data_IF_357840088000
#
_entry.id   IF_357840088000
#
_cell.length_a   1.000
_cell.length_b   1.000
_cell.length_c   1.000
_cell.angle_alpha   90.00
_cell.angle_beta   90.00
_cell.angle_gamma   90.00
#
_symmetry.space_group_name_H-M   'P 1'
#
loop_
_entity.id
_entity.type
_entity.pdbx_description
1 polymer ?
#
# COMPACT_ATOMS: atom_id res chain seq x y z
N UNK A 1 -2.44 -10.32 22.90
CA UNK A 1 -2.50 -8.95 22.83
C UNK A 1 -1.60 -7.86 21.72
N UNK A 2 -1.75 -7.56 21.02
CA UNK A 2 -0.94 -6.92 20.16
C UNK A 2 -1.62 -5.57 19.83
N UNK A 3 -1.17 -4.44 20.56
CA UNK A 3 -1.78 -2.89 20.83
C UNK A 3 -1.40 -2.46 19.02
N UNK A 4 -2.47 -2.64 18.55
CA UNK A 4 -2.43 -2.01 16.81
C UNK A 4 -2.22 -0.25 17.30
N UNK A 5 -1.16 0.28 17.07
CA UNK A 5 -1.41 1.79 17.16
C UNK A 5 -2.13 2.03 16.08
N UNK A 6 -3.04 3.20 17.25
CA UNK A 6 -4.13 3.67 16.52
C UNK A 6 -3.87 5.35 15.55
N UNK A 7 -2.47 5.17 15.21
CA UNK A 7 -1.92 5.92 14.12
C UNK A 7 -1.64 5.26 12.77
N UNK A 8 -2.43 4.80 11.65
CA UNK A 8 -2.08 4.80 10.56
C UNK A 8 -1.25 5.60 10.12
N UNK A 9 0.07 5.64 10.07
CA UNK A 9 1.22 6.27 9.27
C UNK A 9 0.99 6.74 7.69
N UNK A 10 0.12 6.59 7.22
CA UNK A 10 -0.40 6.79 6.04
C UNK A 10 -1.36 7.91 6.70
N UNK A 11 -1.87 8.23 7.50
CA UNK A 11 -3.52 9.55 7.53
C UNK A 11 -2.45 10.56 8.14
N UNK A 12 -1.48 10.62 9.00
CA UNK A 12 -0.42 11.23 9.59
C UNK A 12 0.38 12.14 8.32
N UNK A 13 0.49 11.46 7.29
CA UNK A 13 1.37 12.35 5.84
C UNK A 13 0.54 13.09 5.13
N UNK A 14 -0.96 12.60 4.89
CA UNK A 14 -2.35 13.77 4.35
C UNK A 14 -2.22 14.92 5.43
N UNK A 15 -1.92 14.86 6.96
CA UNK A 15 -2.45 15.58 7.83
C UNK A 15 -0.97 16.45 7.84
N UNK A 16 0.24 16.33 7.90
CA UNK A 16 1.50 16.99 7.65
C UNK A 16 1.42 17.72 6.13
N UNK A 17 1.27 16.93 5.11
CA UNK A 17 1.06 17.54 3.95
C UNK A 17 -0.23 18.92 4.24
N UNK A 18 -1.09 18.86 4.56
CA UNK A 18 -2.04 20.25 5.56
C UNK A 18 -1.69 21.06 6.22
N UNK A 19 -0.72 20.72 7.38
CA UNK A 19 -0.01 21.60 7.79
C UNK A 19 1.25 22.12 7.82
N UNK A 20 1.95 21.85 6.37
CA UNK A 20 2.98 22.50 5.57
C UNK A 20 2.84 22.31 4.39
N UNK A 21 2.14 23.18 3.49
CA UNK A 21 1.78 22.81 1.93
C UNK A 21 3.25 23.96 1.43
N UNK A 22 3.32 23.58 0.46
CA UNK A 22 4.73 24.25 -0.94
C UNK A 22 5.93 23.76 -0.23
N UNK A 23 6.09 23.00 0.90
CA UNK A 23 7.75 22.04 0.97
C UNK A 23 7.70 20.75 0.73
N UNK A 24 8.38 20.37 -0.19
CA UNK A 24 8.12 19.14 -1.03
C UNK A 24 9.06 17.97 0.00
N UNK A 25 10.57 18.57 0.02
CA UNK A 25 11.91 18.57 0.96
C UNK A 25 11.18 17.57 2.26
N UNK A 26 10.09 18.75 3.10
CA UNK A 26 9.64 18.51 4.28
C UNK A 26 9.17 17.17 4.56
N UNK A 27 7.94 17.31 3.54
CA UNK A 27 7.26 15.87 3.40
C UNK A 27 8.04 14.81 3.23
N UNK A 28 8.76 14.66 2.39
CA UNK A 28 9.57 13.43 1.53
C UNK A 28 10.71 12.87 3.04
N UNK A 29 10.71 14.08 4.18
CA UNK A 29 11.61 13.59 5.25
C UNK A 29 10.84 13.08 6.18
N UNK A 30 9.26 13.59 6.47
CA UNK A 30 8.21 13.17 7.44
C UNK A 30 8.10 11.77 7.00
N UNK A 31 7.92 11.61 5.60
CA UNK A 31 7.34 10.29 5.04
C UNK A 31 8.28 8.99 5.48
N UNK A 32 9.64 9.23 5.04
CA UNK A 32 11.06 8.34 4.89
C UNK A 32 11.40 8.45 6.55
N UNK A 33 10.84 9.06 7.52
CA UNK A 33 11.35 8.52 8.87
C UNK A 33 10.02 8.10 9.50
N UNK A 34 8.81 8.56 8.95
CA UNK A 34 7.55 8.77 9.89
C UNK A 34 6.62 7.04 9.73
N UNK A 35 7.09 6.60 7.76
CA UNK A 35 6.61 5.39 7.63
C UNK A 35 7.40 4.26 7.16
N UNK A 36 8.87 5.17 6.25
CA UNK A 36 9.27 3.71 5.38
C UNK A 36 9.94 3.55 6.31
N UNK A 37 10.79 3.61 7.40
CA UNK A 37 11.31 3.84 8.22
C UNK A 37 11.57 2.30 9.10
N UNK A 38 9.56 2.10 9.26
CA UNK A 38 8.83 1.51 10.20
C UNK A 38 8.66 0.14 9.17
N UNK A 39 8.22 0.68 7.65
CA UNK A 39 7.31 -0.28 7.25
C UNK A 39 9.05 -1.30 6.70
N UNK A 40 10.44 -0.49 6.56
CA UNK A 40 11.46 -1.61 6.12
C UNK A 40 11.77 -2.42 7.51
N UNK A 41 11.80 -1.91 8.69
CA UNK A 41 12.06 -2.33 9.78
C UNK A 41 11.31 -3.74 9.54
N UNK A 42 10.13 -3.78 9.95
CA UNK A 42 8.81 -4.66 9.55
C UNK A 42 9.34 -5.96 8.87
N UNK A 43 9.58 -5.39 7.67
CA UNK A 43 10.05 -6.38 6.39
C UNK A 43 11.18 -6.92 6.93
N UNK A 44 11.99 -6.12 7.46
CA UNK A 44 13.35 -6.57 7.65
C UNK A 44 13.77 -8.07 8.73
N UNK A 45 12.58 -7.56 10.09
CA UNK A 45 12.19 -8.01 11.02
C UNK A 45 11.44 -9.71 10.45
N UNK A 46 10.89 -9.77 9.21
CA UNK A 46 10.03 -10.47 8.74
C UNK A 46 11.32 -11.98 8.00
N UNK A 47 11.37 -11.08 7.52
CA UNK A 47 12.87 -11.42 7.07
C UNK A 47 13.79 -12.23 7.48
N UNK A 48 14.26 -11.47 8.74
CA UNK A 48 15.42 -12.31 9.62
C UNK A 48 14.42 -13.63 10.15
N UNK A 49 13.35 -13.75 10.91
CA UNK A 49 11.96 -14.89 11.63
C UNK A 49 12.79 -15.80 10.34
N UNK A 50 12.58 -15.48 9.01
CA UNK A 50 12.45 -16.40 7.65
C UNK A 50 13.76 -17.29 7.89
N UNK A 51 15.24 -16.20 8.06
CA UNK A 51 16.27 -16.21 7.60
C UNK A 51 16.58 -17.43 9.69
N UNK A 52 15.90 -16.89 10.54
CA UNK A 52 16.33 -18.06 11.51
C UNK A 52 15.58 -19.09 11.72
N UNK A 53 14.68 -19.55 10.45
CA UNK A 53 14.04 -20.74 10.28
C UNK A 53 15.14 -21.77 9.80
N UNK A 54 15.51 -20.91 8.49
CA UNK A 54 16.28 -21.95 7.47
C UNK A 54 17.87 -21.76 8.23
N UNK A 55 18.20 -21.42 9.54
CA UNK A 55 19.34 -21.49 9.70
C UNK A 55 20.56 -20.55 9.39
N UNK A 56 20.14 -19.48 8.66
CA UNK A 56 20.78 -18.78 8.13
C UNK A 56 21.47 -17.68 9.21
N UNK A 57 23.15 -17.18 9.03
CA UNK A 57 23.28 -16.28 10.48
C UNK A 57 22.84 -14.75 9.54
N UNK A 58 22.23 -13.85 11.10
CA UNK A 58 21.46 -12.78 10.79
C UNK A 58 23.10 -11.83 10.29
N UNK A 59 24.20 -11.88 10.87
CA UNK A 59 25.37 -11.00 9.97
C UNK A 59 25.36 -10.70 8.79
N UNK A 60 25.40 -11.61 8.10
CA UNK A 60 25.71 -11.46 6.77
C UNK A 60 24.33 -11.19 5.54
N UNK A 61 23.24 -11.84 6.39
CA UNK A 61 21.86 -10.86 5.91
C UNK A 61 21.97 -10.00 6.18
N UNK A 62 22.31 -8.95 7.03
CA UNK A 62 22.29 -8.00 7.13
C UNK A 62 23.06 -6.94 6.07
N UNK A 63 24.88 -7.40 5.88
CA UNK A 63 25.83 -7.38 4.95
C UNK A 63 25.17 -7.49 3.70
N UNK A 64 24.21 -8.27 3.67
CA UNK A 64 23.80 -8.31 1.71
C UNK A 64 22.90 -7.13 1.18
N UNK A 65 22.47 -6.70 2.15
CA UNK A 65 21.39 -5.49 1.63
C UNK A 65 22.59 -4.57 1.26
N UNK A 66 24.08 -4.25 1.94
CA UNK A 66 24.41 -2.96 2.07
C UNK A 66 25.38 -3.46 0.57
N UNK A 67 25.69 -4.74 0.50
CA UNK A 67 26.20 -5.17 -0.52
C UNK A 67 26.01 -5.35 -1.74
N UNK A 68 24.81 -5.24 -1.94
CA UNK A 68 23.90 -4.45 -3.44
C UNK A 68 23.93 -3.19 -3.77
N UNK A 69 24.07 -2.08 -2.80
CA UNK A 69 24.46 -1.30 -2.89
C UNK A 69 25.84 -0.65 -3.50
N UNK A 70 26.32 -1.41 -3.19
CA UNK A 70 27.74 -1.39 -3.94
C UNK A 70 28.11 -1.79 -4.73
N UNK A 71 27.63 -3.27 -5.00
CA UNK A 71 28.16 -4.11 -6.77
C UNK A 71 27.07 -4.26 -8.07
N UNK A 72 26.55 -3.28 -7.47
CA UNK A 72 25.33 -2.83 -8.56
C UNK A 72 25.58 -1.80 -9.64
N UNK A 73 26.19 -1.44 -10.04
CA UNK A 73 26.36 -0.22 -10.88
C UNK A 73 24.98 0.37 -11.43
N UNK A 74 25.20 1.33 -11.51
CA UNK A 74 23.61 2.06 -12.17
C UNK A 74 22.31 1.38 -11.87
N UNK A 75 21.97 1.37 -10.26
CA UNK A 75 21.15 1.12 -10.01
C UNK A 75 19.84 1.99 -9.43
N UNK A 76 18.61 1.44 -9.83
CA UNK A 76 17.61 2.50 -10.37
C UNK A 76 17.59 3.18 -12.07
N UNK A 77 18.87 2.90 -12.69
CA UNK A 77 18.68 3.34 -14.22
C UNK A 77 17.50 2.95 -14.91
N UNK A 78 17.05 3.31 -15.51
CA UNK A 78 16.02 2.44 -16.56
C UNK A 78 17.10 1.71 -17.64
N UNK A 79 18.25 1.97 -17.75
CA UNK A 79 19.18 1.34 -18.96
C UNK A 79 19.85 0.26 -18.14
N UNK A 80 19.37 -0.55 -16.76
CA UNK A 80 20.18 -1.56 -16.35
C UNK A 80 20.25 -2.69 -17.01
N UNK A 81 21.00 -3.25 -17.10
CA UNK A 81 21.56 -4.74 -18.04
C UNK A 81 20.42 -5.46 -17.34
N UNK A 82 20.60 -5.29 -15.71
CA UNK A 82 19.97 -6.69 -15.32
C UNK A 82 19.07 -6.38 -14.57
N UNK A 83 18.09 -5.54 -15.23
CA UNK A 83 16.64 -5.13 -14.78
C UNK A 83 16.20 -4.85 -13.25
N UNK A 84 17.49 -4.37 -12.37
CA UNK A 84 17.43 -3.49 -11.43
C UNK A 84 16.79 -2.34 -11.45
N UNK A 85 15.52 -2.28 -12.10
CA UNK A 85 14.29 -0.90 -11.98
C UNK A 85 13.75 -0.20 -10.99
N UNK A 86 13.82 0.74 -10.50
CA UNK A 86 13.14 0.74 -9.01
C UNK A 86 12.00 1.98 -9.35
N UNK A 87 10.66 1.81 -9.82
CA UNK A 87 9.28 2.26 -10.17
C UNK A 87 8.86 2.25 -8.64
N UNK A 88 9.26 2.33 -7.79
CA UNK A 88 8.50 2.58 -6.16
C UNK A 88 9.45 3.77 -5.99
N UNK A 89 10.77 4.30 -5.96
CA UNK A 89 11.05 5.15 -5.87
C UNK A 89 10.71 6.68 -6.29
N UNK A 90 10.43 6.44 -7.93
CA UNK A 90 9.69 7.17 -8.86
C UNK A 90 8.28 7.40 -8.19
N UNK A 91 7.36 6.72 -7.97
CA UNK A 91 6.44 6.93 -7.40
C UNK A 91 6.29 7.81 -6.08
N UNK A 92 7.12 7.40 -5.20
CA UNK A 92 7.84 8.22 -4.18
C UNK A 92 8.06 9.35 -3.91
N UNK A 93 8.69 9.80 -5.02
CA UNK A 93 9.44 11.59 -5.32
C UNK A 93 7.77 11.99 -6.18
N UNK A 94 7.59 11.46 -7.14
CA UNK A 94 5.88 12.24 -7.62
C UNK A 94 5.08 12.47 -6.71
N UNK A 95 4.89 11.21 -6.05
CA UNK A 95 3.57 11.60 -4.88
C UNK A 95 4.01 12.35 -3.58
N UNK A 96 5.45 12.89 -3.42
CA UNK A 96 6.16 13.56 -2.57
C UNK A 96 5.61 15.11 -2.94
N UNK A 97 6.02 15.54 -4.10
CA UNK A 97 5.49 17.05 -5.04
C UNK A 97 3.85 16.63 -5.30
N UNK A 98 3.41 15.84 -5.32
CA UNK A 98 1.71 16.12 -5.44
C UNK A 98 1.42 16.20 -3.86
N UNK A 99 1.52 16.07 -2.69
CA UNK A 99 1.34 15.84 -1.86
C UNK A 99 2.26 17.09 -1.23
N UNK A 100 3.09 17.55 -0.92
CA UNK A 100 3.90 17.94 -0.64
C UNK A 100 3.85 19.73 -0.94
N UNK A 101 3.93 20.09 -2.40
CA UNK A 101 4.28 20.86 -3.24
C UNK A 101 2.95 21.45 -3.17
N UNK A 102 2.03 20.73 -4.05
CA UNK A 102 0.46 21.23 -4.76
C UNK A 102 -0.48 21.06 -3.49
N UNK A 103 -0.35 20.36 -2.56
CA UNK A 103 -1.05 20.27 -1.62
C UNK A 103 -2.51 20.01 -1.20
N UNK A 104 -2.93 19.15 -0.45
CA UNK A 104 -4.31 18.60 -0.87
C UNK A 104 -5.32 19.87 -0.67
N UNK A 105 -5.34 20.64 -0.22
CA UNK A 105 -6.79 21.82 -0.22
C UNK A 105 -6.19 22.44 -1.96
N UNK A 106 -5.56 22.58 -2.91
CA UNK A 106 -5.62 22.99 -3.77
C UNK A 106 -6.68 21.78 -4.84
N UNK A 107 -6.19 20.37 -4.50
CA UNK A 107 -6.93 19.50 -4.78
C UNK A 107 -8.50 19.07 -4.69
N UNK A 108 -9.00 19.00 -3.09
CA UNK A 108 -9.70 18.39 -2.98
C UNK A 108 -10.52 20.16 -2.07
N UNK A 109 -10.60 21.00 -2.44
CA UNK A 109 -11.39 22.19 -1.99
C UNK A 109 -12.09 22.14 -3.12
N UNK A 110 -13.28 22.83 -2.52
CA UNK A 110 -14.51 23.08 -3.18
C UNK A 110 -14.37 23.82 -4.17
N UNK A 111 -14.68 23.83 -5.47
CA UNK A 111 -14.61 24.00 -6.56
C UNK A 111 -13.65 23.41 -7.44
N UNK A 112 -12.56 22.62 -7.11
CA UNK A 112 -11.65 21.85 -7.16
C UNK A 112 -11.73 20.22 -8.43
N UNK A 113 -10.88 20.61 -9.08
CA UNK A 113 -10.99 19.14 -10.24
C UNK A 113 -10.88 17.75 -9.23
N UNK A 114 -10.43 17.65 -8.54
CA UNK A 114 -10.96 16.46 -7.87
C UNK A 114 -11.32 16.62 -6.10
N UNK A 115 -12.54 17.44 -6.43
CA UNK A 115 -13.52 17.36 -4.79
C UNK A 115 -14.40 16.50 -5.26
N UNK A 116 -14.79 15.82 -6.34
CA UNK A 116 -15.63 14.56 -6.04
C UNK A 116 -14.98 13.67 -5.68
N UNK A 117 -13.37 12.89 -5.67
CA UNK A 117 -13.11 11.73 -4.35
C UNK A 117 -13.70 12.19 -3.12
N UNK A 118 -13.53 13.48 -2.59
CA UNK A 118 -13.97 13.77 -1.66
C UNK A 118 -15.33 12.49 -0.77
N UNK A 119 -15.97 12.46 -1.59
CA UNK A 119 -17.22 11.95 -1.53
C UNK A 119 -16.91 10.42 -1.57
N UNK A 120 -15.84 10.03 -1.56
CA UNK A 120 -15.67 8.69 -2.15
C UNK A 120 -15.25 7.91 -0.47
N UNK A 121 -15.01 8.91 0.70
CA UNK A 121 -14.98 8.76 2.05
C UNK A 121 -16.00 8.54 2.52
N UNK A 122 -17.39 9.30 2.03
CA UNK A 122 -18.97 9.02 2.74
C UNK A 122 -18.88 7.53 2.27
N UNK A 123 -18.57 7.62 0.92
CA UNK A 123 -19.52 5.95 0.17
C UNK A 123 -18.58 4.88 0.93
N UNK A 124 -17.46 4.82 1.41
CA UNK A 124 -16.41 3.84 2.04
C UNK A 124 -17.15 3.75 3.64
N UNK A 125 -17.53 4.69 4.37
CA UNK A 125 -18.01 4.30 5.59
C UNK A 125 -19.57 4.04 5.21
N UNK A 126 -20.57 4.15 4.34
CA UNK A 126 -21.55 3.40 4.02
C UNK A 126 -21.56 2.17 3.41
N UNK A 127 -20.81 2.13 2.31
CA UNK A 127 -21.00 0.32 2.17
C UNK A 127 -20.75 -0.75 3.20
N UNK A 128 -19.75 -0.84 4.01
CA UNK A 128 -19.99 -1.41 5.01
C UNK A 128 -21.02 -1.45 5.92
N UNK A 129 -21.34 -0.30 6.44
CA UNK A 129 -22.23 -0.30 7.40
C UNK A 129 -24.07 -0.65 6.47
N UNK A 130 -24.18 -0.65 5.74
CA UNK A 130 -24.85 -1.16 4.80
C UNK A 130 -25.08 -2.63 4.27
N UNK A 131 -23.92 -2.69 4.44
CA UNK A 131 -23.83 -4.43 4.29
C UNK A 131 -23.86 -5.33 5.71
N UNK A 132 -23.38 -4.28 6.77
CA UNK A 132 -24.04 -4.78 8.33
C UNK A 132 -25.36 -5.19 8.36
N UNK A 133 -26.31 -4.04 8.31
CA UNK A 133 -27.44 -3.71 8.17
C UNK A 133 -28.04 -4.88 7.15
N UNK A 134 -27.79 -5.11 6.02
CA UNK A 134 -28.26 -6.23 5.28
C UNK A 134 -28.23 -7.49 6.16
N UNK A 135 -26.75 -7.95 6.74
CA UNK A 135 -26.64 -9.00 7.32
C UNK A 135 -27.56 -9.52 8.33
N UNK A 136 -27.65 -8.13 9.20
CA UNK A 136 -28.43 -8.40 10.32
C UNK A 136 -30.46 -8.56 9.69
N UNK A 137 -30.53 -8.05 8.11
CA UNK A 137 -31.84 -8.14 8.13
C UNK A 137 -32.32 -9.76 7.19
N UNK A 138 -31.39 -10.14 7.02
CA UNK A 138 -31.49 -11.43 5.88
C UNK A 138 -30.82 -11.80 6.21
N UNK A 139 -30.35 -12.87 7.19
CA UNK A 139 -28.97 -13.96 7.46
C UNK A 139 -28.45 -15.00 6.55
N UNK A 140 -28.98 -15.34 5.24
CA UNK A 140 -29.06 -15.90 4.23
C UNK A 140 -28.38 -15.66 2.91
N UNK A 141 -28.27 -14.13 3.30
CA UNK A 141 -27.49 -13.14 1.80
C UNK A 141 -26.27 -13.71 1.59
N UNK A 142 -26.32 -13.37 0.31
CA UNK A 142 -24.61 -13.48 -0.43
C UNK A 142 -23.58 -12.70 -0.51
N UNK A 143 -24.67 -11.22 0.23
CA UNK A 143 -23.98 -10.11 0.80
C UNK A 143 -23.13 -10.79 2.43
N UNK A 144 -23.13 -11.57 2.72
CA UNK A 144 -22.52 -12.14 4.04
C UNK A 144 -20.78 -12.27 3.42
N UNK A 145 -20.91 -12.65 2.28
CA UNK A 145 -19.58 -13.39 1.52
C UNK A 145 -18.93 -11.69 1.04
N UNK A 146 -19.48 -10.91 0.91
CA UNK A 146 -18.78 -9.60 0.27
C UNK A 146 -18.02 -8.92 1.41
N UNK A 147 -16.66 -8.54 1.42
CA UNK A 147 -16.22 -7.53 2.48
C UNK A 147 -15.81 -6.58 1.47
N UNK A 148 -16.70 -5.58 1.33
CA UNK A 148 -16.54 -3.92 1.24
C UNK A 148 -15.03 -3.41 1.36
N UNK A 149 -14.83 -3.55 2.87
CA UNK A 149 -13.43 -2.77 3.25
C UNK A 149 -12.29 -3.51 2.42
N UNK A 150 -12.43 -4.82 2.01
CA UNK A 150 -11.14 -5.70 1.48
C UNK A 150 -11.08 -4.82 -0.08
N UNK A 151 -12.61 -4.96 -0.63
CA UNK A 151 -12.78 -4.43 -2.39
C UNK A 151 -11.86 -3.37 -2.30
N UNK A 152 -12.39 -1.94 -1.78
CA UNK A 152 -12.23 -0.85 -1.31
C UNK A 152 -10.32 -0.63 -1.25
N UNK A 153 -9.57 -1.36 0.05
CA UNK A 153 -8.04 -1.72 0.16
C UNK A 153 -7.51 -2.18 -0.72
N UNK A 154 -8.03 -3.19 -1.94
CA UNK A 154 -7.60 -3.93 -3.04
C UNK A 154 -6.83 -2.83 -3.84
N UNK A 155 -7.07 -1.63 -3.98
CA UNK A 155 -6.76 -0.44 -4.84
C UNK A 155 -5.89 0.47 -4.27
N UNK A 156 -5.05 0.29 -3.30
CA UNK A 156 -3.94 0.72 -2.38
C UNK A 156 -2.81 1.09 -3.04
N UNK A 157 -2.62 -0.01 -3.54
CA UNK A 157 -1.28 -0.66 -4.20
C UNK A 157 -1.14 -0.50 -5.83
N UNK A 158 -2.61 0.50 -6.54
CA UNK A 158 -2.36 0.98 -7.64
C UNK A 158 -1.15 1.62 -7.86
N UNK A 159 -0.49 2.84 -7.08
CA UNK A 159 1.08 3.55 -7.46
C UNK A 159 2.12 2.92 -6.47
N UNK A 160 2.69 1.50 -7.00
CA UNK A 160 3.18 1.68 -8.30
C UNK A 160 2.61 0.35 -9.05
N UNK A 161 2.04 -0.59 -9.02
CA UNK A 161 0.94 -1.53 -9.58
C UNK A 161 -0.14 -1.12 -10.73
N UNK A 162 0.62 -1.45 -11.65
CA UNK A 162 -0.33 -0.94 -12.63
C UNK A 162 -1.61 -2.04 -12.66
N UNK A 163 -2.81 -1.74 -13.67
CA UNK A 163 -4.14 -2.35 -13.88
C UNK A 163 -3.69 -3.99 -14.43
N UNK A 164 -2.78 -4.09 -15.11
CA UNK A 164 -2.41 -5.48 -15.49
C UNK A 164 -1.60 -6.04 -14.41
N UNK A 165 -1.55 -6.35 -13.17
CA UNK A 165 -0.60 -6.55 -12.24
C UNK A 165 -1.81 -7.20 -11.68
N UNK A 166 -2.88 -5.87 -11.01
CA UNK A 166 -3.59 -6.65 -9.88
C UNK A 166 -5.15 -7.27 -10.78
N UNK A 167 -4.90 -6.58 -12.00
CA UNK A 167 -6.23 -7.85 -13.06
C UNK A 167 -5.92 -9.64 -13.04
N UNK A 168 -4.76 -9.98 -13.88
CA UNK A 168 -4.52 -11.37 -13.31
C UNK A 168 -4.75 -12.06 -11.96
N UNK A 169 -4.03 -11.08 -10.86
CA UNK A 169 -4.03 -11.74 -9.72
C UNK A 169 -5.15 -11.95 -9.22
N UNK A 170 -6.55 -10.89 -9.10
CA UNK A 170 -7.45 -11.43 -9.44
C UNK A 170 -8.31 -12.53 -9.69
N UNK A 171 -8.21 -12.44 -10.86
CA UNK A 171 -8.47 -13.75 -11.94
C UNK A 171 -7.69 -15.21 -11.32
N UNK A 172 -6.59 -15.04 -11.03
CA UNK A 172 -5.88 -16.56 -10.09
C UNK A 172 -6.67 -16.24 -9.19
N UNK A 173 -6.66 -15.40 -8.31
CA UNK A 173 -7.27 -15.81 -7.08
C UNK A 173 -8.75 -16.49 -6.96
N UNK A 174 -9.65 -15.98 -7.99
CA UNK A 174 -10.87 -16.44 -8.24
C UNK A 174 -10.96 -18.03 -8.93
N UNK A 175 -9.68 -18.03 -10.04
CA UNK A 175 -10.21 -19.31 -10.38
C UNK A 175 -9.04 -20.78 -9.69
N UNK A 176 -8.58 -19.93 -8.42
CA UNK A 176 -8.14 -21.36 -7.31
C UNK A 176 -8.97 -21.05 -6.39
N UNK A 177 -9.46 -20.07 -5.77
CA UNK A 177 -10.67 -20.19 -4.63
C UNK A 177 -11.75 -20.49 -4.76
N UNK A 178 -12.48 -20.50 -6.45
CA UNK A 178 -13.94 -20.52 -6.34
C UNK A 178 -14.11 -21.60 -7.22
N UNK A 179 -13.08 -21.82 -8.31
CA UNK A 179 -13.04 -22.83 -9.58
C UNK A 179 -12.52 -24.38 -9.23
N UNK A 180 -11.40 -24.13 -8.72
CA UNK A 180 -10.37 -25.20 -8.38
C UNK A 180 -11.15 -26.11 -6.57
N UNK A 181 -11.20 -25.00 -5.76
CA UNK A 181 -11.70 -25.75 -4.47
C UNK A 181 -13.46 -26.29 -4.69
N UNK A 182 -13.92 -25.62 -5.41
CA UNK A 182 -15.38 -26.32 -5.25
C UNK A 182 -15.53 -27.69 -6.09
N UNK A 183 -14.59 -27.64 -7.29
CA UNK A 183 -14.17 -28.81 -8.35
C UNK A 183 -13.43 -30.26 -7.61
N UNK A 184 -12.46 -29.89 -6.78
CA UNK A 184 -11.59 -30.94 -6.07
C UNK A 184 -11.54 -31.26 -4.36
N UNK A 185 -11.98 -29.93 -3.54
CA UNK A 185 -12.29 -30.29 -2.68
C UNK A 185 -13.50 -30.04 -2.12
N UNK A 186 -14.61 -31.42 -2.17
CA UNK A 186 -16.02 -31.17 -1.55
C UNK A 186 -15.75 -32.47 0.03
#
# INVERSE_FOLDING_TARGET
MIRRPLTDPRSVITAFGYALPGRPVAMMMFKTWGYITMAQALTFVSDFKLGHYMKVPPRPMFWGQAWMFTNIEGMCSPEQRNGFICPGTQVFGTASIIWGDIDPARQFSSGQSYYALVFFFVLGAVCPLVSYLITLRWPNSFMKYANFPIVFSGTDAIPPATAFNVVPWSIVGFVFNYVVRRRHFL
#
